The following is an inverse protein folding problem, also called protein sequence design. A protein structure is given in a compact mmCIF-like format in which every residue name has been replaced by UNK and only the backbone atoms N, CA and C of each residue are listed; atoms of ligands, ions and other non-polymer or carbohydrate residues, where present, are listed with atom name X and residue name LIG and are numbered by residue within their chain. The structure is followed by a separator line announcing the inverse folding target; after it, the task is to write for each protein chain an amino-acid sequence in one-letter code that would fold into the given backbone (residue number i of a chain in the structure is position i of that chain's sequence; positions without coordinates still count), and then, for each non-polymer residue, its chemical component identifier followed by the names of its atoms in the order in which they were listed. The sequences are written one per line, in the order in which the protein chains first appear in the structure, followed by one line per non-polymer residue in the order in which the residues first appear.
data_IF_557755566708
#
_entry.id   IF_557755566708
#
_cell.length_a   1.000
_cell.length_b   1.000
_cell.length_c   1.000
_cell.angle_alpha   90.00
_cell.angle_beta   90.00
_cell.angle_gamma   90.00
#
_symmetry.space_group_name_H-M   'P 1'
#
loop_
_entity.id
_entity.type
_entity.pdbx_description
1 polymer ?
#
# COMPACT_ATOMS: atom_id res chain seq x y z
N UNK A 1 7.19 7.92 -4.56
CA UNK A 1 6.20 8.68 -4.15
C UNK A 1 5.28 6.83 -3.79
N UNK A 2 5.71 6.62 -3.00
CA UNK A 2 5.11 5.60 -1.78
C UNK A 2 3.20 6.44 -1.69
N UNK A 3 2.60 6.08 -2.23
CA UNK A 3 1.42 6.33 -2.17
C UNK A 3 0.56 5.37 -1.15
N UNK A 4 0.85 5.60 0.28
CA UNK A 4 0.37 4.22 1.50
C UNK A 4 -1.21 5.14 0.81
N UNK A 5 -2.14 4.35 0.85
CA UNK A 5 -3.74 4.37 1.53
C UNK A 5 -3.84 3.81 2.94
N UNK A 6 -3.10 4.30 3.62
CA UNK A 6 -2.99 4.54 5.32
C UNK A 6 -4.46 5.68 5.24
N UNK A 7 -5.41 4.89 5.67
CA UNK A 7 -6.12 5.69 6.86
C UNK A 7 -5.36 5.78 7.96
N UNK A 8 -4.92 7.42 8.14
CA UNK A 8 -4.28 7.88 9.34
C UNK A 8 -5.74 8.06 10.68
N UNK A 9 -5.08 7.80 11.51
CA UNK A 9 -5.97 7.78 12.94
C UNK A 9 -5.83 8.59 13.94
N UNK A 10 -6.23 9.94 14.65
CA UNK A 10 -5.52 10.56 15.92
C UNK A 10 -6.64 10.41 16.87
N UNK A 11 -6.13 9.82 17.61
CA UNK A 11 -7.00 9.90 18.89
C UNK A 11 -6.56 10.97 20.35
N UNK A 12 -7.42 11.88 20.96
CA UNK A 12 -7.26 12.82 21.51
C UNK A 12 -7.44 11.52 22.57
N UNK A 13 -6.14 11.27 23.41
CA UNK A 13 -6.18 11.27 24.51
C UNK A 13 -5.73 11.96 25.76
N UNK A 14 -6.36 12.26 26.89
CA UNK A 14 -6.57 13.16 27.77
C UNK A 14 -4.68 14.00 28.21
N UNK A 15 -5.40 15.29 27.97
CA UNK A 15 -4.05 15.81 28.83
C UNK A 15 -2.76 16.22 28.27
N UNK A 16 -3.09 17.50 27.17
CA UNK A 16 -1.52 18.35 26.27
C UNK A 16 -1.72 17.25 25.20
N UNK A 17 -2.09 17.37 24.21
CA UNK A 17 -1.70 17.86 22.83
C UNK A 17 -2.51 18.86 22.18
N UNK A 18 -2.43 20.61 22.46
CA UNK A 18 -3.15 21.16 21.47
C UNK A 18 -2.07 21.55 20.17
N UNK A 19 -1.61 20.10 19.59
CA UNK A 19 -0.94 20.54 18.12
C UNK A 19 -2.41 20.58 17.16
N UNK A 20 -2.26 22.00 16.83
CA UNK A 20 -2.73 22.67 15.47
C UNK A 20 -2.19 21.79 14.67
N UNK A 21 -2.72 21.64 13.37
CA UNK A 21 -2.38 20.35 12.90
C UNK A 21 -1.00 20.15 11.74
N UNK A 22 -0.09 19.39 12.63
CA UNK A 22 1.49 19.33 12.48
C UNK A 22 1.39 18.83 10.93
N UNK A 23 1.66 19.09 9.98
CA UNK A 23 1.84 19.27 8.36
C UNK A 23 1.83 17.51 8.40
N UNK A 24 0.66 16.39 9.00
CA UNK A 24 0.93 15.37 8.69
C UNK A 24 0.29 14.88 7.36
N UNK A 25 0.98 15.02 6.04
CA UNK A 25 0.22 15.01 4.61
C UNK A 25 -0.98 14.57 4.53
N UNK A 26 -1.56 15.78 4.10
CA UNK A 26 -2.77 15.63 3.70
C UNK A 26 -3.94 14.63 2.91
N UNK A 27 -3.45 13.21 3.38
CA UNK A 27 -3.93 12.33 2.53
C UNK A 27 -5.95 12.45 2.55
N UNK A 28 -6.01 12.51 0.59
CA UNK A 28 -7.57 12.05 0.58
C UNK A 28 -8.55 11.78 1.60
N UNK A 29 -7.99 10.79 2.32
CA UNK A 29 -9.10 9.74 3.00
C UNK A 29 -8.47 9.77 4.40
N UNK A 30 -8.77 10.50 5.00
CA UNK A 30 -8.25 10.84 6.73
C UNK A 30 -9.72 10.68 7.19
N UNK A 31 -9.92 9.97 8.48
CA UNK A 31 -10.99 9.78 9.39
C UNK A 31 -10.48 9.99 10.49
N UNK A 32 -11.68 11.01 11.03
CA UNK A 32 -11.25 11.87 12.12
C UNK A 32 -11.82 10.77 13.60
N UNK A 33 -11.09 10.37 14.78
CA UNK A 33 -12.24 9.67 15.54
C UNK A 33 -12.32 10.29 17.22
N UNK A 34 -13.26 10.31 17.74
CA UNK A 34 -13.55 10.72 19.07
C UNK A 34 -13.57 9.46 19.76
N UNK A 35 -12.34 8.65 20.59
CA UNK A 35 -12.79 7.43 21.25
C UNK A 35 -13.00 8.11 22.47
N UNK A 36 -13.15 6.81 23.66
CA UNK A 36 -13.83 6.74 24.54
C UNK A 36 -15.57 7.67 24.64
N UNK A 37 -16.03 7.32 24.04
CA UNK A 37 -17.69 8.15 23.33
C UNK A 37 -18.17 7.81 24.75
N UNK A 38 -17.97 6.70 25.53
CA UNK A 38 -18.77 6.11 27.07
C UNK A 38 -18.48 6.89 27.98
N UNK A 39 -17.85 8.23 28.01
CA UNK A 39 -17.52 9.46 29.20
C UNK A 39 -18.18 10.11 28.26
N UNK A 40 -18.87 11.00 29.29
CA UNK A 40 -19.77 12.47 29.25
C UNK A 40 -19.75 13.50 28.87
N UNK A 41 -17.94 13.41 29.42
CA UNK A 41 -17.21 14.59 28.97
C UNK A 41 -16.09 14.42 27.31
N UNK A 42 -16.96 13.58 27.14
CA UNK A 42 -16.76 12.81 25.32
C UNK A 42 -17.86 13.66 24.60
N UNK A 43 -18.20 14.54 24.15
CA UNK A 43 -19.20 14.94 22.95
C UNK A 43 -18.66 14.91 22.04
N UNK A 44 -19.35 14.27 20.90
CA UNK A 44 -19.09 14.14 19.14
C UNK A 44 -18.94 15.13 18.70
N UNK A 45 -17.81 15.89 18.21
CA UNK A 45 -17.60 16.89 16.99
C UNK A 45 -18.80 16.32 15.73
N UNK A 46 -19.71 17.07 15.12
CA UNK A 46 -20.13 16.20 13.43
C UNK A 46 -19.14 15.97 12.93
N UNK A 47 -17.58 15.96 12.81
CA UNK A 47 -16.87 15.90 11.75
C UNK A 47 -16.12 14.26 12.15
N UNK A 48 -16.62 13.78 13.51
CA UNK A 48 -15.91 12.66 13.88
C UNK A 48 -17.00 11.37 14.07
N UNK A 49 -15.83 10.15 13.91
CA UNK A 49 -16.72 8.96 14.28
C UNK A 49 -16.25 8.79 15.97
N UNK A 50 -17.34 8.51 16.89
CA UNK A 50 -17.32 8.64 17.89
C UNK A 50 -17.53 7.05 18.59
N UNK A 51 -16.56 6.69 19.49
CA UNK A 51 -16.39 5.68 19.35
C UNK A 51 -15.70 5.08 20.79
N UNK A 52 -16.39 3.40 22.01
CA UNK A 52 -15.69 3.25 22.74
C UNK A 52 -15.32 1.77 22.16
N UNK A 53 -14.18 1.66 23.23
CA UNK A 53 -13.26 0.33 23.08
C UNK A 53 -14.21 -0.72 24.09
N UNK A 54 -14.85 0.17 25.30
CA UNK A 54 -15.13 -0.56 26.55
C UNK A 54 -16.63 -0.94 26.17
N UNK A 55 -17.43 -0.50 25.43
CA UNK A 55 -19.13 -1.06 25.21
C UNK A 55 -18.75 -1.21 23.50
N UNK A 56 -18.20 -1.29 22.89
CA UNK A 56 -17.99 -1.16 21.46
C UNK A 56 -19.15 -0.57 20.58
N UNK A 57 -19.39 0.33 21.14
CA UNK A 57 -20.58 1.60 20.38
C UNK A 57 -19.62 2.14 19.44
N UNK A 58 -20.12 2.38 18.26
CA UNK A 58 -19.05 3.20 17.38
C UNK A 58 -18.23 2.43 16.20
N UNK A 59 -18.02 1.05 16.78
CA UNK A 59 -16.99 0.16 16.06
C UNK A 59 -17.52 -0.22 14.64
N UNK A 60 -18.77 -0.47 14.29
CA UNK A 60 -19.82 -0.36 13.06
C UNK A 60 -19.62 0.38 12.17
N UNK A 61 -19.83 1.48 13.00
CA UNK A 61 -19.93 3.00 12.12
C UNK A 61 -18.41 3.28 11.38
N UNK A 62 -17.32 2.82 12.64
CA UNK A 62 -16.18 2.49 12.29
C UNK A 62 -15.45 1.58 10.94
N UNK A 63 -16.16 0.14 10.27
CA UNK A 63 -16.29 -0.59 9.91
C UNK A 63 -16.76 -0.37 8.57
N UNK A 64 -18.10 0.45 8.81
CA UNK A 64 -18.49 1.38 7.29
C UNK A 64 -17.94 2.27 6.71
N UNK A 65 -17.21 2.91 7.83
CA UNK A 65 -16.55 4.22 6.93
C UNK A 65 -14.97 3.76 6.50
N UNK A 66 -14.26 2.84 7.06
CA UNK A 66 -13.39 2.12 6.17
C UNK A 66 -13.42 1.27 4.94
N UNK A 67 -14.77 0.68 5.06
CA UNK A 67 -15.20 -0.41 4.08
C UNK A 67 -15.33 0.23 2.93
N UNK A 68 -16.10 1.45 2.68
CA UNK A 68 -17.03 2.21 1.78
C UNK A 68 -15.40 3.00 0.34
N UNK A 69 -14.42 3.09 1.42
CA UNK A 69 -13.33 4.05 0.57
C UNK A 69 -12.50 2.39 0.40
N UNK A 70 -12.03 1.22 0.65
CA UNK A 70 -11.53 0.17 0.57
C UNK A 70 -11.91 -0.35 -0.54
N UNK A 71 -13.20 -0.55 -0.64
CA UNK A 71 -14.09 -1.31 -1.64
C UNK A 71 -13.25 -0.63 -2.82
N UNK A 72 -13.05 0.65 -3.05
CA UNK A 72 -12.38 1.54 -4.34
C UNK A 72 -11.16 1.12 -4.52
N UNK A 73 -10.25 0.74 -3.77
CA UNK A 73 -8.95 0.60 -3.81
C UNK A 73 -8.49 -1.02 -4.40
N UNK A 74 -9.15 -1.55 -4.26
CA UNK A 74 -9.27 -3.00 -4.80
C UNK A 74 -9.26 -3.28 -6.25
N UNK A 75 -8.48 -3.69 -7.07
CA UNK A 75 -8.87 -4.31 -8.38
C UNK A 75 -10.02 -5.11 -8.28
N UNK A 76 -10.64 -4.79 -9.21
CA UNK A 76 -12.31 -5.48 -10.03
C UNK A 76 -11.82 -6.79 -10.03
N UNK A 77 -13.06 -7.66 -9.30
CA UNK A 77 -12.28 -9.30 -9.77
C UNK A 77 -12.49 -10.05 -10.73
N UNK A 78 -12.18 -9.20 -11.86
CA UNK A 78 -11.45 -9.45 -13.30
C UNK A 78 -9.59 -8.84 -13.67
N UNK A 79 -9.16 -8.38 -12.47
CA UNK A 79 -8.00 -8.02 -12.31
C UNK A 79 -7.21 -8.66 -11.25
N UNK A 80 -6.05 -8.69 -11.85
CA UNK A 80 -4.83 -9.28 -10.57
C UNK A 80 -4.15 -8.52 -9.87
N UNK A 81 -4.26 -8.60 -8.66
CA UNK A 81 -3.96 -7.37 -7.58
C UNK A 81 -2.32 -8.58 -7.52
N UNK A 82 -1.29 -7.38 -7.97
CA UNK A 82 0.41 -7.54 -8.40
C UNK A 82 0.54 -7.08 -7.00
N UNK A 83 1.56 -7.95 -5.66
CA UNK A 83 2.49 -7.56 -4.65
C UNK A 83 3.57 -6.29 -5.10
N UNK A 84 4.27 -5.84 -4.09
CA UNK A 84 5.30 -5.36 -4.75
C UNK A 84 6.40 -5.38 -5.92
N UNK A 85 7.01 -6.62 -5.67
CA UNK A 85 7.91 -7.35 -6.69
C UNK A 85 7.45 -7.61 -7.50
N UNK A 86 6.04 -8.06 -8.03
CA UNK A 86 5.67 -8.52 -9.39
C UNK A 86 5.29 -6.86 -10.42
N UNK A 87 4.83 -5.97 -9.06
CA UNK A 87 4.98 -4.94 -9.63
C UNK A 87 5.89 -4.31 -10.74
N UNK A 88 6.76 -4.18 -9.53
CA UNK A 88 8.41 -3.70 -10.39
C UNK A 88 8.77 -4.83 -11.40
N UNK A 89 8.51 -5.74 -11.20
CA UNK A 89 9.09 -6.68 -12.59
C UNK A 89 8.06 -6.39 -14.07
N UNK A 90 6.81 -6.52 -13.63
CA UNK A 90 5.78 -6.24 -14.85
C UNK A 90 6.18 -4.37 -15.10
N UNK A 91 6.39 -3.46 -14.94
CA UNK A 91 6.47 -2.64 -14.96
C UNK A 91 8.32 -2.48 -15.89
N UNK A 92 9.19 -2.74 -15.78
CA UNK A 92 10.05 -3.19 -16.20
C UNK A 92 9.80 -4.10 -17.87
N UNK A 93 9.55 -5.09 -17.80
CA UNK A 93 8.63 -5.76 -18.64
C UNK A 93 8.06 -4.81 -19.53
N UNK A 94 7.48 -4.35 -19.11
CA UNK A 94 6.79 -3.14 -19.91
C UNK A 94 7.35 -2.04 -20.44
N UNK A 95 8.32 -1.55 -19.96
CA UNK A 95 9.54 -0.31 -20.60
C UNK A 95 10.60 -0.85 -21.41
N UNK A 96 11.45 -2.05 -21.38
CA UNK A 96 12.08 -3.12 -22.07
C UNK A 96 10.89 -3.06 -23.91
N UNK A 97 9.24 -3.66 -23.36
CA UNK A 97 8.72 -3.48 -24.72
C UNK A 97 8.75 -2.41 -25.80
N UNK A 98 7.93 -1.65 -24.62
CA UNK A 98 8.23 0.08 -25.38
C UNK A 98 9.41 0.52 -25.87
N UNK A 99 10.41 0.07 -25.55
CA UNK A 99 12.08 0.60 -25.75
C UNK A 99 12.21 0.07 -27.28
N UNK A 100 11.78 -1.32 -27.08
CA UNK A 100 11.52 -2.69 -28.21
C UNK A 100 11.17 -1.91 -29.65
N UNK A 101 9.55 -1.51 -29.01
CA UNK A 101 8.62 -0.76 -30.36
C UNK A 101 9.37 0.41 -30.71
N UNK A 102 10.10 0.56 -30.19
CA UNK A 102 10.77 2.60 -30.48
C UNK A 102 12.35 2.33 -31.44
N UNK A 103 13.02 1.20 -31.39
CA UNK A 103 13.82 1.22 -32.07
C UNK A 103 14.11 0.33 -33.46
N UNK A 104 15.15 0.48 -34.25
CA UNK A 104 15.55 0.10 -35.15
C UNK A 104 16.71 -0.65 -35.49
N UNK A 105 17.61 -0.58 -34.84
CA UNK A 105 18.48 -1.62 -34.73
C UNK A 105 18.26 -2.86 -33.96
N UNK A 106 18.01 -4.17 -35.11
CA UNK A 106 17.68 -5.22 -34.31
C UNK A 106 18.83 -6.12 -33.01
N UNK A 107 19.57 -5.55 -33.12
CA UNK A 107 20.43 -5.85 -32.06
C UNK A 107 19.72 -5.36 -30.69
N UNK A 108 19.45 -4.05 -30.32
CA UNK A 108 19.02 -3.37 -29.47
C UNK A 108 17.61 -3.82 -29.10
N UNK A 109 16.94 -3.76 -30.37
CA UNK A 109 15.48 -4.97 -30.51
C UNK A 109 15.66 -5.93 -29.66
N UNK A 110 16.26 -6.85 -30.09
CA UNK A 110 16.83 -8.56 -29.10
C UNK A 110 17.41 -8.06 -28.09
N UNK A 111 17.94 -7.24 -27.24
CA UNK A 111 18.29 -7.04 -26.07
C UNK A 111 17.19 -6.70 -25.26
N UNK A 112 16.34 -5.48 -25.43
CA UNK A 112 14.82 -5.36 -24.71
C UNK A 112 14.08 -6.31 -24.53
N UNK A 113 14.27 -7.20 -26.14
CA UNK A 113 13.03 -8.57 -25.46
C UNK A 113 13.69 -9.59 -24.67
N UNK A 114 14.63 -9.39 -24.54
CA UNK A 114 15.28 -10.23 -23.57
C UNK A 114 15.67 -10.05 -21.86
N UNK A 115 15.30 -8.67 -22.02
CA UNK A 115 15.52 -7.81 -20.71
C UNK A 115 13.65 -8.34 -20.41
N UNK A 116 12.43 -7.96 -21.17
CA UNK A 116 11.47 -8.36 -20.60
C UNK A 116 11.13 -9.86 -20.72
N UNK A 117 11.48 -10.52 -21.16
CA UNK A 117 11.68 -12.34 -21.01
C UNK A 117 11.92 -12.74 -19.90
N UNK A 118 13.66 -11.87 -19.10
CA UNK A 118 13.96 -12.27 -18.18
C UNK A 118 13.17 -11.58 -16.71
N UNK A 119 12.17 -10.44 -17.15
CA UNK A 119 11.30 -9.67 -15.89
C UNK A 119 10.13 -11.29 -16.01
N UNK A 120 9.57 -11.52 -17.03
CA UNK A 120 8.55 -12.73 -16.88
C UNK A 120 8.65 -14.11 -16.33
N UNK A 121 10.05 -14.23 -16.26
CA UNK A 121 10.94 -15.62 -16.25
C UNK A 121 10.89 -14.93 -14.53
N UNK A 122 11.08 -13.60 -13.76
CA UNK A 122 11.30 -13.92 -12.82
C UNK A 122 9.79 -13.49 -11.94
N UNK A 123 8.57 -13.55 -12.41
CA UNK A 123 7.41 -13.33 -12.34
C UNK A 123 6.64 -14.29 -12.33
N UNK A 124 7.24 -15.55 -12.88
CA UNK A 124 6.56 -16.67 -13.12
C UNK A 124 7.40 -17.38 -12.34
N UNK A 125 8.52 -17.53 -11.48
CA UNK A 125 9.58 -18.45 -11.00
C UNK A 125 10.26 -18.97 -11.82
N UNK A 126 10.56 -18.98 -13.14
CA UNK A 126 11.52 -19.56 -13.68
C UNK A 126 12.89 -19.00 -13.89
N UNK A 127 13.10 -17.71 -13.33
CA UNK A 127 14.17 -16.92 -13.09
C UNK A 127 15.21 -18.10 -12.09
N UNK A 128 16.28 -18.87 -12.93
CA UNK A 128 17.89 -19.24 -13.08
C UNK A 128 18.05 -19.20 -11.65
N UNK A 129 18.92 -20.12 -10.63
CA UNK A 129 19.58 -20.86 -10.19
C UNK A 129 20.14 -19.38 -8.96
N UNK A 130 20.37 -18.15 -9.62
CA UNK A 130 20.52 -16.82 -9.47
C UNK A 130 19.75 -16.10 -8.40
N UNK A 131 18.29 -16.28 -8.33
CA UNK A 131 17.38 -16.31 -7.55
C UNK A 131 17.18 -16.97 -6.32
N UNK A 132 17.62 -18.25 -6.29
CA UNK A 132 17.39 -18.93 -5.56
C UNK A 132 19.21 -18.90 -4.25
N UNK A 133 20.28 -18.58 -5.07
CA UNK A 133 21.02 -17.81 -3.90
C UNK A 133 20.79 -16.63 -3.18
N UNK A 134 19.96 -15.78 -4.07
CA UNK A 134 19.86 -14.68 -3.37
C UNK A 134 18.87 -14.97 -2.41
N UNK A 135 17.68 -15.66 -2.58
CA UNK A 135 17.02 -16.13 -1.43
C UNK A 135 17.41 -16.60 -0.13
N UNK A 136 18.67 -17.74 -0.64
CA UNK A 136 19.31 -18.39 0.81
C UNK A 136 20.30 -17.24 1.21
N UNK A 137 20.81 -16.60 0.73
CA UNK A 137 21.62 -15.72 1.47
C UNK A 137 21.39 -14.58 1.99
N UNK A 138 19.79 -13.93 1.34
CA UNK A 138 19.74 -12.93 1.78
C UNK A 138 18.76 -12.75 3.05
N UNK A 139 18.40 -14.23 3.50
CA UNK A 139 17.75 -14.51 5.10
C UNK A 139 18.54 -14.32 5.72
N UNK A 140 19.90 -14.85 5.91
CA UNK A 140 20.81 -15.06 6.91
C UNK A 140 21.28 -13.77 7.47
N UNK A 141 20.72 -13.28 8.38
CA UNK A 141 21.21 -12.12 9.34
C UNK A 141 22.44 -12.48 9.75
N UNK A 142 23.82 -12.60 9.56
CA UNK A 142 25.07 -11.98 9.59
C UNK A 142 25.14 -11.44 11.05
N UNK A 143 24.80 -12.07 11.90
CA UNK A 143 24.85 -11.99 13.72
C UNK A 143 23.80 -10.61 13.96
N UNK A 144 22.46 -11.30 14.10
CA UNK A 144 22.17 -11.02 15.71
C UNK A 144 20.72 -11.62 15.77
#
# INVERSE_FOLDING_TARGET
ADRFDLVAWRCRQTGRIDQQPGDSAAHDRLLWLNPRADLPERAAGADRVSLSSLTGEGVEVLWGAMAAPAAGMLPPPDQMALNTRQRVLSQGAAAALRAAAQESDLLLIAEQLRSAMRAFDAITGRADVEAMLDALFGRFCIGK
#
